data_IF_022222947096
#
_entry.id   IF_022222947096
#
_cell.length_a   1.000
_cell.length_b   1.000
_cell.length_c   1.000
_cell.angle_alpha   90.00
_cell.angle_beta   90.00
_cell.angle_gamma   90.00
#
_symmetry.space_group_name_H-M   'P 1'
#
loop_
_entity.id
_entity.type
_entity.pdbx_description
1 polymer ?
#
# COMPACT_ATOMS: atom_id res chain seq x y z
N UNK A 1 -5.63 34.89 7.62
CA UNK A 1 -4.28 34.42 7.94
C UNK A 1 -4.87 32.75 8.45
N UNK A 2 -4.28 32.11 7.67
CA UNK A 2 -4.94 30.44 7.60
C UNK A 2 -4.03 29.84 9.12
N UNK A 3 -5.16 29.61 9.44
CA UNK A 3 -4.76 28.98 11.02
C UNK A 3 -4.05 27.89 10.31
N UNK A 4 -2.64 28.00 10.46
CA UNK A 4 -1.89 26.75 10.51
C UNK A 4 -1.83 26.19 11.89
N UNK A 5 -2.81 24.81 11.09
CA UNK A 5 -2.84 23.32 12.17
C UNK A 5 -1.55 23.27 12.92
N UNK A 6 -1.53 23.88 14.30
CA UNK A 6 -0.66 23.42 15.14
C UNK A 6 -0.12 22.25 15.54
N UNK A 7 0.79 21.36 14.85
CA UNK A 7 1.19 20.16 14.72
C UNK A 7 2.31 20.30 16.23
N UNK A 8 1.21 19.87 17.00
CA UNK A 8 1.95 19.66 18.47
C UNK A 8 3.13 19.03 18.45
N UNK A 9 4.29 19.13 18.47
CA UNK A 9 5.96 18.40 18.58
C UNK A 9 6.16 17.25 19.81
N UNK A 10 5.05 17.80 21.41
CA UNK A 10 5.37 17.01 22.20
C UNK A 10 4.76 15.66 22.18
N UNK A 11 3.93 15.16 20.93
CA UNK A 11 2.93 14.36 21.08
C UNK A 11 4.16 12.98 20.52
N UNK A 12 4.26 12.37 20.92
CA UNK A 12 5.15 11.30 20.87
C UNK A 12 4.87 10.15 19.38
N UNK A 13 5.91 10.02 18.90
CA UNK A 13 5.88 9.54 17.41
C UNK A 13 5.43 8.01 17.58
N UNK A 14 4.58 7.59 16.55
CA UNK A 14 4.18 6.42 16.80
C UNK A 14 4.85 5.31 16.40
N UNK A 15 6.17 4.91 16.62
CA UNK A 15 7.27 4.56 16.22
C UNK A 15 6.73 2.48 15.78
N UNK A 16 5.28 2.29 16.38
CA UNK A 16 5.26 0.88 16.15
C UNK A 16 4.47 1.34 14.84
N UNK A 17 3.65 2.32 14.15
CA UNK A 17 3.15 2.67 13.07
C UNK A 17 4.48 2.51 11.98
N UNK A 18 5.10 3.49 12.40
CA UNK A 18 6.69 3.89 11.49
C UNK A 18 7.21 1.93 11.15
N UNK A 19 7.39 1.50 12.12
CA UNK A 19 7.84 0.22 12.05
C UNK A 19 7.27 -0.85 10.81
N UNK A 20 5.89 -0.84 11.26
CA UNK A 20 4.78 -1.51 10.59
C UNK A 20 4.57 -1.24 9.08
N UNK A 21 4.91 0.25 9.12
CA UNK A 21 4.67 0.62 7.26
C UNK A 21 6.51 0.24 6.82
N UNK A 22 7.31 0.52 7.59
CA UNK A 22 8.20 0.10 6.86
C UNK A 22 8.56 -1.43 6.63
N UNK A 23 7.91 -2.19 7.64
CA UNK A 23 7.84 -3.97 7.02
C UNK A 23 7.02 -3.90 5.86
N UNK A 24 6.17 -3.28 5.73
CA UNK A 24 5.02 -3.55 4.76
C UNK A 24 5.85 -2.87 3.29
N UNK A 25 6.69 -2.00 2.75
CA UNK A 25 7.45 -1.32 1.97
C UNK A 25 8.57 -2.51 1.97
N UNK A 26 9.29 -2.93 2.87
CA UNK A 26 9.74 -3.89 2.67
C UNK A 26 9.71 -5.13 1.76
N UNK A 27 8.54 -6.09 2.29
CA UNK A 27 7.10 -6.78 1.84
C UNK A 27 7.53 -6.42 0.53
N UNK A 28 7.14 -5.38 -0.04
CA UNK A 28 6.59 -4.78 -1.20
C UNK A 28 7.84 -4.71 -2.36
N UNK A 29 8.55 -4.10 -1.81
CA UNK A 29 10.36 -4.47 -2.23
C UNK A 29 10.61 -5.97 -3.14
N UNK A 30 10.24 -7.21 -2.05
CA UNK A 30 10.72 -8.22 -1.90
C UNK A 30 9.56 -8.73 -2.98
N UNK A 31 8.44 -8.53 -3.03
CA UNK A 31 7.42 -9.17 -3.87
C UNK A 31 6.92 -8.88 -5.21
N UNK A 32 7.18 -7.77 -5.61
CA UNK A 32 7.19 -6.94 -6.41
C UNK A 32 7.26 -7.55 -7.98
N UNK A 33 8.58 -8.14 -7.55
CA UNK A 33 9.56 -8.79 -8.70
C UNK A 33 8.54 -9.87 -9.08
N UNK A 34 8.51 -10.92 -7.86
CA UNK A 34 7.41 -12.38 -7.87
C UNK A 34 6.17 -12.88 -7.57
N UNK A 35 5.96 -12.24 -6.59
CA UNK A 35 3.93 -12.24 -6.89
C UNK A 35 3.35 -11.38 -7.83
N UNK A 36 4.64 -9.78 -8.76
CA UNK A 36 3.72 -8.74 -9.14
C UNK A 36 2.61 -7.78 -8.76
N UNK A 37 2.78 -6.21 -9.35
CA UNK A 37 2.22 -5.51 -8.67
C UNK A 37 1.00 -5.26 -8.15
N UNK A 38 0.31 -6.16 -8.32
CA UNK A 38 -1.54 -6.34 -7.94
C UNK A 38 -1.54 -6.61 -6.12
N UNK A 39 -0.78 -7.92 -6.40
CA UNK A 39 -0.27 -8.54 -5.27
C UNK A 39 0.09 -7.31 -4.15
N UNK A 40 1.64 -7.22 -4.44
CA UNK A 40 2.43 -6.54 -3.50
C UNK A 40 2.41 -5.02 -3.00
N UNK A 41 0.80 -4.82 -4.43
CA UNK A 41 0.80 -3.27 -3.50
C UNK A 41 -0.83 -3.86 -2.42
N UNK A 42 -1.51 -4.61 -2.69
CA UNK A 42 -2.62 -4.63 -1.92
C UNK A 42 -1.94 -5.34 -0.22
N UNK A 43 -0.60 -5.71 -0.15
CA UNK A 43 0.00 -6.15 0.93
C UNK A 43 0.59 -4.86 1.53
N UNK A 44 0.87 -4.14 0.61
CA UNK A 44 1.74 -2.61 1.02
C UNK A 44 0.50 -1.86 1.98
N UNK A 45 -0.55 -1.74 1.07
CA UNK A 45 -1.74 -1.22 1.76
C UNK A 45 -2.42 -1.80 2.58
N UNK A 46 -2.83 -3.05 2.42
CA UNK A 46 -3.14 -3.88 3.97
C UNK A 46 -2.18 -3.93 5.15
N UNK A 47 -1.09 -3.72 4.96
CA UNK A 47 -0.05 -3.07 6.15
C UNK A 47 0.00 -2.12 6.34
N UNK A 48 0.10 -0.65 5.71
CA UNK A 48 -0.46 0.33 6.29
C UNK A 48 -1.61 0.66 6.83
N UNK A 49 -2.51 0.27 6.38
CA UNK A 49 -4.28 0.16 7.22
C UNK A 49 -4.27 -0.55 8.53
N UNK A 50 -3.05 -1.65 8.38
CA UNK A 50 -2.62 -2.15 9.73
C UNK A 50 -2.06 -1.51 10.68
N UNK A 51 -1.23 -0.55 10.31
CA UNK A 51 -0.37 0.20 10.89
C UNK A 51 -0.73 1.15 11.66
N UNK A 52 -1.99 1.45 10.78
CA UNK A 52 -2.79 3.09 11.54
C UNK A 52 -3.56 2.59 12.69
N UNK A 53 -3.58 0.96 12.92
CA UNK A 53 -4.06 0.66 14.05
C UNK A 53 -5.52 0.17 13.82
N UNK A 54 -6.09 -0.21 12.71
CA UNK A 54 -7.46 -0.40 12.07
C UNK A 54 -7.94 -2.04 12.86
N UNK A 55 -8.63 -2.38 13.46
CA UNK A 55 -9.07 -3.60 14.03
C UNK A 55 -10.04 -4.17 13.21
N UNK A 56 -10.10 -3.85 11.85
CA UNK A 56 -11.09 -4.33 10.87
C UNK A 56 -10.13 -4.73 9.33
N UNK A 57 -9.50 -5.24 9.78
CA UNK A 57 -8.46 -6.39 8.90
C UNK A 57 -9.30 -6.69 7.60
N UNK A 58 -10.46 -6.99 7.15
CA UNK A 58 -10.88 -7.30 6.29
C UNK A 58 -11.26 -6.13 5.61
N UNK A 59 -11.91 -5.11 6.13
CA UNK A 59 -12.22 -3.81 5.46
C UNK A 59 -10.97 -3.30 4.98
N UNK A 60 -10.11 -3.49 5.29
CA UNK A 60 -8.78 -3.11 5.04
C UNK A 60 -8.07 -3.20 3.43
N UNK A 61 -8.12 -4.61 3.79
CA UNK A 61 -7.76 -5.60 2.51
C UNK A 61 -8.55 -5.44 1.51
N UNK A 62 -9.73 -5.30 1.53
CA UNK A 62 -10.85 -4.88 0.79
C UNK A 62 -10.36 -2.85 -0.33
N UNK A 63 -10.48 -2.70 0.86
CA UNK A 63 -9.41 -0.74 0.64
C UNK A 63 -8.37 -1.20 -0.41
N UNK A 64 -7.32 -1.87 0.72
CA UNK A 64 -5.95 -2.29 -0.28
C UNK A 64 -6.15 -2.70 -1.53
N UNK A 65 -7.02 -4.05 -1.77
CA UNK A 65 -7.72 -4.71 -2.98
C UNK A 65 -8.10 -3.53 -3.94
N UNK A 66 -8.94 -2.70 -3.90
CA UNK A 66 -9.73 -2.07 -5.15
C UNK A 66 -8.60 -0.87 -5.43
N UNK A 67 -7.90 -0.28 -4.46
CA UNK A 67 -6.91 0.98 -4.50
C UNK A 67 -5.79 0.54 -5.36
N UNK A 68 -5.46 -1.02 -5.19
CA UNK A 68 -4.28 -1.17 -6.02
C UNK A 68 -4.78 -1.61 -7.02
N UNK A 69 -5.75 -2.20 -7.89
CA UNK A 69 -6.36 -2.52 -8.30
C UNK A 69 -6.60 -1.06 -9.91
N UNK A 70 -7.56 -0.04 -8.90
CA UNK A 70 -7.74 1.17 -9.51
C UNK A 70 -6.08 1.92 -9.86
N UNK A 71 -4.77 1.79 -9.40
CA UNK A 71 -3.71 2.05 -9.52
C UNK A 71 -3.48 1.34 -10.67
N UNK A 72 -3.52 -0.05 -10.29
CA UNK A 72 -2.68 -0.62 -11.78
C UNK A 72 -3.59 -0.78 -13.05
N UNK A 73 -5.04 -0.33 -12.71
CA UNK A 73 -5.90 -0.20 -14.36
C UNK A 73 -5.46 1.43 -15.16
N UNK A 74 -5.28 2.55 -13.74
CA UNK A 74 -4.44 3.82 -14.15
C UNK A 74 -3.36 3.83 -14.63
N UNK A 75 -1.76 2.82 -14.42
CA UNK A 75 -0.74 2.78 -14.54
C UNK A 75 -0.77 1.92 -16.21
N UNK A 76 -1.28 0.96 -16.48
CA UNK A 76 -1.17 -0.03 -17.52
C UNK A 76 -1.92 1.00 -18.23
N UNK A 77 -3.47 1.45 -18.12
CA UNK A 77 -4.14 1.82 -19.45
C UNK A 77 -3.84 3.14 -19.84
N UNK A 78 -3.06 4.11 -18.79
CA UNK A 78 -3.03 5.87 -19.17
C UNK A 78 -1.59 5.75 -19.71
N UNK A 79 -0.49 5.31 -18.95
CA UNK A 79 0.86 5.62 -19.25
C UNK A 79 1.12 4.18 -20.53
N UNK A 80 0.49 3.07 -20.37
CA UNK A 80 0.56 2.26 -21.45
C UNK A 80 1.94 1.57 -20.68
N UNK A 81 2.26 1.55 -19.62
CA UNK A 81 2.80 0.78 -18.71
C UNK A 81 2.61 -0.53 -18.64
N UNK A 82 4.04 -1.63 -18.89
CA UNK A 82 3.85 -3.01 -18.65
C UNK A 82 4.52 -2.83 -17.28
N UNK A 83 3.07 -2.81 -16.17
CA UNK A 83 3.92 -3.47 -14.86
C UNK A 83 3.97 -4.79 -15.14
N UNK A 84 4.87 -5.55 -13.83
CA UNK A 84 5.40 -6.82 -14.07
C UNK A 84 3.64 -7.52 -13.64
N UNK A 85 2.96 -8.03 -13.93
CA UNK A 85 2.17 -9.15 -13.75
C UNK A 85 2.14 -9.97 -12.72
N UNK A 86 3.52 -10.52 -12.51
CA UNK A 86 3.80 -11.58 -11.22
C UNK A 86 3.28 -12.88 -12.21
N UNK A 87 2.27 -13.44 -11.06
CA UNK A 87 1.83 -14.57 -11.17
C UNK A 87 0.82 -14.61 -12.25
N UNK A 88 0.36 -13.37 -12.90
CA UNK A 88 -0.24 -13.03 -13.75
C UNK A 88 0.15 -12.90 -15.18
N UNK A 89 1.38 -13.29 -16.05
CA UNK A 89 2.14 -12.99 -16.76
C UNK A 89 1.53 -14.47 -17.90
N UNK A 90 0.88 -15.36 -16.71
CA UNK A 90 0.75 -16.99 -17.35
C UNK A 90 -0.66 -17.15 -18.09
N UNK A 91 -1.65 -16.32 -17.33
CA UNK A 91 -2.79 -16.02 -17.87
C UNK A 91 -3.25 -15.29 -18.86
N UNK A 92 -2.14 -14.76 -19.29
CA UNK A 92 -3.02 -13.46 -20.54
C UNK A 92 -1.60 -13.57 -21.47
#
# INVERSE_FOLDING_TARGET
>A
MSDSEDVDPALPTDWRTVGIIAAALIAYLLLIERAGFIISSTLLFAGAAFGMGSRRIPRDTLIGIVLSTVVYVAFTRWLGLRLPAGLLDGLF
#
